data_IF_866925902238
#
_entry.id   IF_866925902238
#
_cell.length_a   1.000
_cell.length_b   1.000
_cell.length_c   1.000
_cell.angle_alpha   90.00
_cell.angle_beta   90.00
_cell.angle_gamma   90.00
#
_symmetry.space_group_name_H-M   'P 1'
#
loop_
_entity.id
_entity.type
_entity.pdbx_description
1 polymer ?
#
# COMPACT_ATOMS: atom_id res chain seq x y z
N UNK A 1 28.73 -26.55 19.42
CA UNK A 1 29.49 -25.37 18.92
C UNK A 1 29.11 -24.62 18.21
N UNK A 2 27.59 -23.46 18.66
CA UNK A 2 27.56 -22.51 17.42
C UNK A 2 27.00 -22.22 16.51
N UNK A 3 25.84 -22.60 16.46
CA UNK A 3 25.17 -21.79 16.58
C UNK A 3 25.15 -20.62 15.70
N UNK A 4 25.24 -20.61 14.21
CA UNK A 4 25.03 -19.47 13.98
C UNK A 4 23.99 -18.37 13.67
N UNK A 5 24.08 -17.18 14.52
CA UNK A 5 23.52 -16.03 14.55
C UNK A 5 22.67 -15.22 13.42
N UNK A 6 21.44 -16.05 12.95
CA UNK A 6 21.10 -15.52 11.91
C UNK A 6 19.82 -14.21 12.04
N UNK A 7 20.16 -13.27 13.60
CA UNK A 7 19.58 -12.50 13.97
C UNK A 7 19.77 -11.43 13.72
N UNK A 8 20.91 -10.88 13.13
CA UNK A 8 21.89 -9.93 12.66
C UNK A 8 21.79 -9.71 11.42
N UNK A 9 20.71 -9.82 10.38
CA UNK A 9 20.43 -9.83 8.62
C UNK A 9 19.76 -8.47 8.40
N UNK A 10 20.67 -7.38 8.26
CA UNK A 10 20.23 -5.72 7.79
C UNK A 10 19.44 -6.35 6.27
N UNK A 11 19.37 -7.53 5.53
CA UNK A 11 18.56 -8.01 4.64
C UNK A 11 17.93 -8.69 4.49
N UNK A 12 16.72 -9.24 4.59
CA UNK A 12 16.54 -10.49 3.75
C UNK A 12 16.70 -10.80 2.47
N UNK A 13 17.07 -12.33 2.38
CA UNK A 13 17.52 -12.67 1.16
C UNK A 13 15.64 -12.65 0.74
N UNK A 14 16.33 -13.00 -1.33
CA UNK A 14 15.21 -12.88 -1.85
C UNK A 14 14.27 -13.42 -1.65
N UNK A 15 12.72 -13.58 -1.56
CA UNK A 15 11.50 -13.90 -1.44
C UNK A 15 11.27 -14.51 -0.15
N UNK A 16 12.23 -14.50 0.55
CA UNK A 16 11.75 -15.10 2.25
C UNK A 16 11.88 -13.87 3.02
N UNK A 17 11.08 -12.72 3.25
CA UNK A 17 10.33 -11.95 3.40
C UNK A 17 9.78 -11.96 5.33
N UNK A 18 10.01 -11.44 5.85
CA UNK A 18 10.24 -11.29 7.73
C UNK A 18 8.68 -11.86 8.01
N UNK A 19 7.90 -11.75 6.73
CA UNK A 19 6.65 -11.91 6.91
C UNK A 19 6.16 -13.01 6.67
N UNK A 20 6.86 -14.22 5.87
CA UNK A 20 6.40 -15.17 5.07
C UNK A 20 7.50 -16.36 6.31
N UNK A 21 8.29 -15.83 6.81
CA UNK A 21 8.68 -16.85 8.08
C UNK A 21 8.27 -17.15 8.95
N UNK A 22 6.80 -16.44 10.13
CA UNK A 22 6.41 -16.33 11.10
C UNK A 22 6.92 -16.40 12.41
N UNK A 23 7.97 -15.04 12.62
CA UNK A 23 8.93 -15.20 13.59
C UNK A 23 8.28 -14.62 14.90
N UNK A 24 8.88 -15.33 15.37
CA UNK A 24 8.49 -15.34 17.35
C UNK A 24 8.78 -13.44 17.83
N UNK A 25 9.76 -12.97 17.27
CA UNK A 25 9.42 -12.03 17.52
C UNK A 25 9.60 -10.81 16.29
N UNK A 26 9.76 -9.46 16.10
CA UNK A 26 9.96 -8.45 15.31
C UNK A 26 11.35 -8.03 15.10
N UNK A 27 11.90 -8.44 13.82
CA UNK A 27 13.73 -8.44 13.20
C UNK A 27 13.78 -6.64 14.10
N UNK A 28 15.01 -6.28 14.58
CA UNK A 28 15.48 -5.31 14.69
C UNK A 28 15.05 -4.27 13.64
N UNK A 29 15.84 -4.81 12.37
CA UNK A 29 15.82 -3.53 10.98
C UNK A 29 14.60 -3.45 11.03
N UNK A 30 13.28 -3.71 11.82
CA UNK A 30 11.77 -3.13 11.52
C UNK A 30 11.66 -2.24 13.10
N UNK A 31 12.41 -2.30 14.01
CA UNK A 31 12.01 -2.12 15.40
C UNK A 31 12.37 -0.60 15.08
N UNK A 32 10.79 0.48 15.43
CA UNK A 32 11.11 1.97 15.86
C UNK A 32 11.58 2.30 16.71
N UNK A 33 12.58 3.39 16.93
CA UNK A 33 12.98 3.94 18.16
C UNK A 33 12.21 3.95 18.79
N UNK A 34 11.66 4.11 20.58
CA UNK A 34 10.97 4.54 21.46
C UNK A 34 11.14 6.02 21.19
N UNK A 35 11.31 6.97 20.98
CA UNK A 35 11.02 7.91 20.34
C UNK A 35 10.15 8.33 19.35
N UNK A 36 10.21 7.46 18.45
CA UNK A 36 9.55 7.58 16.82
C UNK A 36 8.08 6.82 16.68
N UNK A 37 8.18 5.68 18.38
CA UNK A 37 6.73 5.21 18.47
C UNK A 37 5.54 6.08 18.82
N UNK A 38 4.90 5.52 17.84
CA UNK A 38 3.14 6.51 18.15
C UNK A 38 2.91 5.93 19.30
N UNK A 39 1.92 6.69 19.75
CA UNK A 39 1.42 6.60 21.11
C UNK A 39 0.37 5.27 21.22
N UNK A 40 0.04 4.49 21.75
CA UNK A 40 -0.53 3.40 21.92
C UNK A 40 -2.19 3.92 22.74
N UNK A 41 -2.22 5.08 22.74
CA UNK A 41 -3.79 5.87 23.11
C UNK A 41 -3.95 6.92 21.87
N UNK A 42 -4.21 6.71 21.02
CA UNK A 42 -4.60 7.78 19.73
C UNK A 42 -5.92 8.45 20.31
N UNK A 43 -5.68 10.06 19.96
CA UNK A 43 -7.19 10.58 20.12
C UNK A 43 -8.12 10.22 18.90
N UNK A 44 -9.42 9.90 19.22
CA UNK A 44 -10.13 9.68 18.10
C UNK A 44 -10.14 10.97 16.90
N UNK A 45 -10.12 11.27 16.15
CA UNK A 45 -9.81 12.05 15.07
C UNK A 45 -11.62 11.74 13.90
N UNK A 46 -12.33 12.87 14.09
CA UNK A 46 -13.41 12.78 13.00
C UNK A 46 -12.88 13.79 12.25
N UNK A 47 -12.86 12.36 11.22
CA UNK A 47 -12.56 12.41 9.74
C UNK A 47 -14.04 13.24 8.76
N UNK A 48 -14.05 13.95 7.95
CA UNK A 48 -15.21 14.41 7.24
C UNK A 48 -15.15 13.20 6.69
N UNK A 49 -17.05 12.41 6.06
CA UNK A 49 -17.33 12.05 5.34
C UNK A 49 -18.29 12.40 4.36
N UNK A 50 -17.77 13.00 2.75
CA UNK A 50 -18.37 13.69 1.53
C UNK A 50 -18.80 12.53 1.09
N UNK A 51 -20.68 12.93 0.75
CA UNK A 51 -21.23 12.39 -0.14
C UNK A 51 -21.51 13.12 -1.55
N UNK A 52 -20.91 12.35 -2.76
CA UNK A 52 -20.94 12.75 -3.92
C UNK A 52 -22.30 12.66 -4.45
N UNK A 53 -23.30 11.61 -4.17
CA UNK A 53 -24.52 12.01 -4.80
C UNK A 53 -25.02 13.21 -4.98
N UNK A 54 -25.02 13.89 -6.38
CA UNK A 54 -25.73 14.94 -6.59
C UNK A 54 -24.72 15.73 -7.50
N UNK A 55 -23.37 15.72 -7.56
CA UNK A 55 -22.15 15.90 -7.94
C UNK A 55 -22.85 15.84 -9.42
N UNK A 56 -23.25 15.46 -10.30
CA UNK A 56 -23.73 15.20 -11.62
C UNK A 56 -25.20 15.69 -11.73
N UNK A 57 -25.93 15.65 -10.93
CA UNK A 57 -27.52 15.70 -10.68
C UNK A 57 -27.77 17.46 -10.63
N UNK A 58 -27.34 18.40 -9.80
CA UNK A 58 -28.04 19.50 -9.60
C UNK A 58 -26.84 20.62 -9.06
N UNK A 59 -26.66 21.72 -10.57
CA UNK A 59 -25.73 23.04 -9.67
C UNK A 59 -25.74 23.25 -8.57
N UNK A 60 -26.83 23.21 -7.89
CA UNK A 60 -26.52 23.66 -5.93
C UNK A 60 -25.91 22.83 -5.07
N UNK A 61 -26.34 22.00 -5.52
CA UNK A 61 -25.52 20.45 -4.86
C UNK A 61 -24.51 20.74 -5.28
N UNK A 62 -24.17 20.30 -6.46
CA UNK A 62 -22.66 20.25 -7.09
C UNK A 62 -21.56 21.11 -6.16
N UNK A 63 -22.28 22.56 -6.59
CA UNK A 63 -21.03 23.64 -5.65
C UNK A 63 -20.96 23.36 -4.19
N UNK A 64 -22.28 22.93 -3.03
CA UNK A 64 -22.17 22.81 -1.87
C UNK A 64 -21.15 21.48 -1.32
N UNK A 65 -21.04 20.67 -2.80
CA UNK A 65 -20.12 19.12 -3.01
C UNK A 65 -18.43 19.64 -2.97
N UNK A 66 -18.81 20.50 -3.69
CA UNK A 66 -16.96 20.63 -4.26
C UNK A 66 -16.62 22.06 -2.37
N UNK A 67 -17.39 22.65 -2.16
CA UNK A 67 -17.33 23.62 -1.30
C UNK A 67 -16.38 22.57 0.24
N UNK A 68 -17.35 21.61 0.53
CA UNK A 68 -17.25 20.39 1.13
C UNK A 68 -15.90 20.04 1.24
N UNK A 69 -15.91 19.69 -0.17
CA UNK A 69 -14.00 19.36 -0.22
C UNK A 69 -13.01 19.87 -0.24
N UNK A 70 -13.39 21.18 -1.14
CA UNK A 70 -12.35 22.24 -0.49
C UNK A 70 -11.78 22.48 0.72
N UNK A 71 -13.09 22.32 1.99
CA UNK A 71 -12.78 22.58 3.32
C UNK A 71 -12.39 21.90 3.76
N UNK A 72 -12.38 19.99 3.51
CA UNK A 72 -12.09 19.03 3.90
C UNK A 72 -10.18 19.20 4.02
N UNK A 73 -10.19 19.75 2.63
CA UNK A 73 -8.62 19.98 2.06
C UNK A 73 -8.02 20.58 2.90
N UNK A 74 -8.62 21.88 2.98
CA UNK A 74 -7.78 22.61 4.05
C UNK A 74 -7.69 22.61 5.27
N UNK A 75 -8.59 22.22 5.74
CA UNK A 75 -8.89 22.02 7.76
C UNK A 75 -8.22 20.43 7.72
N UNK A 76 -8.41 19.42 7.01
CA UNK A 76 -7.86 17.99 7.60
C UNK A 76 -6.80 17.54 6.42
N UNK A 77 -6.48 18.12 5.17
CA UNK A 77 -5.88 17.33 4.08
C UNK A 77 -6.36 16.01 3.85
N UNK A 78 -7.50 15.46 4.40
CA UNK A 78 -7.63 14.01 4.53
C UNK A 78 -9.30 13.93 4.70
N UNK A 79 -10.07 13.30 3.71
CA UNK A 79 -11.31 12.71 3.86
C UNK A 79 -11.98 11.52 3.26
N UNK A 80 -13.18 11.43 3.74
CA UNK A 80 -13.56 9.90 3.09
C UNK A 80 -14.70 10.51 2.24
N UNK A 81 -15.13 9.31 1.35
CA UNK A 81 -16.05 9.72 -0.22
C UNK A 81 -17.17 8.54 0.22
N UNK A 82 -18.53 8.47 -0.27
CA UNK A 82 -19.62 7.86 -0.11
C UNK A 82 -19.86 8.08 -1.78
N UNK A 83 -21.00 7.21 -2.07
CA UNK A 83 -21.73 7.49 -3.24
C UNK A 83 -20.99 7.81 -4.25
N UNK A 84 -19.87 7.33 -4.46
CA UNK A 84 -19.01 8.23 -5.03
C UNK A 84 -18.48 7.31 -6.90
N UNK A 85 -20.08 6.42 -7.31
CA UNK A 85 -20.23 5.93 -8.46
C UNK A 85 -19.22 4.52 -8.93
N UNK A 86 -18.13 4.22 -8.40
CA UNK A 86 -17.76 2.99 -9.19
C UNK A 86 -18.41 1.94 -8.39
N UNK A 87 -18.87 1.15 -9.40
CA UNK A 87 -19.35 -0.30 -9.17
C UNK A 87 -18.62 -1.18 -8.00
N UNK A 88 -19.73 -1.58 -7.04
CA UNK A 88 -19.48 -2.52 -6.13
C UNK A 88 -18.62 -3.72 -6.25
N UNK A 89 -18.83 -4.30 -7.20
CA UNK A 89 -18.24 -5.79 -7.82
C UNK A 89 -16.42 -5.52 -8.12
N UNK A 90 -16.23 -4.10 -8.77
CA UNK A 90 -15.11 -3.69 -9.18
C UNK A 90 -14.35 -3.29 -8.05
N UNK A 91 -15.20 -2.82 -6.45
CA UNK A 91 -14.25 -2.70 -5.07
C UNK A 91 -14.04 -3.76 -5.06
N UNK A 92 -14.47 -4.67 -4.85
CA UNK A 92 -14.72 -6.18 -4.32
C UNK A 92 -13.58 -6.76 -4.89
N UNK A 93 -13.62 -7.12 -6.34
CA UNK A 93 -12.83 -7.25 -7.28
C UNK A 93 -11.20 -6.71 -7.32
N UNK A 94 -10.84 -5.35 -6.84
CA UNK A 94 -9.41 -5.05 -6.57
C UNK A 94 -9.21 -5.81 -5.60
N UNK A 95 -9.20 -5.96 -4.87
CA UNK A 95 -8.53 -6.68 -3.02
C UNK A 95 -8.25 -7.75 -3.59
N UNK A 96 -9.02 -8.61 -4.20
CA UNK A 96 -8.98 -10.16 -4.17
C UNK A 96 -8.02 -10.50 -5.15
N UNK A 97 -8.43 -9.62 -6.32
CA UNK A 97 -6.75 -9.96 -7.26
C UNK A 97 -5.41 -9.59 -6.60
N UNK A 98 -5.79 -8.85 -6.06
CA UNK A 98 -4.14 -8.09 -5.38
C UNK A 98 -3.69 -9.21 -4.04
N UNK A 99 -4.57 -10.19 -3.69
CA UNK A 99 -4.73 -10.93 -2.31
C UNK A 99 -3.94 -12.22 -3.37
N UNK A 100 -4.55 -12.55 -4.29
CA UNK A 100 -4.44 -13.28 -5.44
C UNK A 100 -2.51 -13.64 -5.86
N UNK A 101 -2.57 -11.89 -6.18
CA UNK A 101 -1.16 -12.07 -6.60
C UNK A 101 0.09 -11.91 -5.24
N UNK A 102 -0.39 -11.63 -3.99
CA UNK A 102 0.66 -11.87 -3.28
C UNK A 102 0.78 -13.60 -2.60
N UNK A 103 -0.16 -14.13 -2.53
CA UNK A 103 -0.50 -15.39 -2.56
C UNK A 103 -0.26 -16.50 -3.33
N UNK A 104 0.47 -15.31 -4.21
CA UNK A 104 1.13 -16.63 -5.44
C UNK A 104 2.68 -16.77 -5.20
N UNK A 105 3.46 -18.31 -5.48
CA UNK A 105 4.75 -18.69 -5.37
C UNK A 105 5.76 -17.48 -5.02
N UNK A 106 6.79 -17.46 -4.31
CA UNK A 106 8.06 -16.49 -4.21
C UNK A 106 8.30 -16.46 -5.45
N UNK A 107 8.77 -17.25 -6.27
CA UNK A 107 8.99 -17.44 -7.60
C UNK A 107 8.36 -16.72 -8.86
N UNK A 108 7.30 -16.17 -8.58
CA UNK A 108 6.20 -15.56 -9.58
C UNK A 108 6.49 -13.98 -9.16
N UNK A 109 6.36 -13.76 -7.83
CA UNK A 109 6.38 -12.76 -7.13
C UNK A 109 7.76 -11.71 -7.51
N UNK A 110 8.79 -12.54 -7.22
CA UNK A 110 10.31 -11.52 -7.65
C UNK A 110 10.76 -11.30 -9.05
N UNK A 111 9.69 -11.97 -9.98
CA UNK A 111 10.39 -11.75 -11.38
C UNK A 111 9.87 -10.16 -11.77
N UNK A 112 9.12 -9.31 -10.58
CA UNK A 112 8.62 -7.80 -10.09
C UNK A 112 10.15 -7.02 -9.85
N UNK A 113 10.77 -7.69 -8.78
CA UNK A 113 11.51 -7.05 -7.65
C UNK A 113 12.56 -6.47 -8.21
N UNK A 114 12.60 -5.41 -7.90
CA UNK A 114 13.35 -4.11 -8.73
C UNK A 114 14.23 -3.18 -7.12
N UNK A 115 15.45 -2.63 -7.32
CA UNK A 115 15.74 -1.70 -6.42
C UNK A 115 15.62 -0.03 -7.36
N UNK A 116 15.58 -0.36 -8.73
CA UNK A 116 14.76 0.82 -9.05
C UNK A 116 13.78 1.04 -8.72
N UNK A 117 13.60 2.41 -8.18
CA UNK A 117 12.23 3.09 -7.88
C UNK A 117 11.37 3.75 -8.88
N UNK A 118 11.99 3.38 -10.29
CA UNK A 118 11.57 3.98 -11.43
C UNK A 118 10.95 3.39 -12.49
N UNK A 119 11.65 1.99 -11.97
CA UNK A 119 10.67 0.81 -12.61
C UNK A 119 8.94 1.01 -12.62
N UNK A 120 8.44 0.50 -13.89
CA UNK A 120 7.02 1.44 -13.87
C UNK A 120 5.84 0.10 -13.15
N UNK A 121 6.41 -1.32 -13.30
CA UNK A 121 5.91 -2.02 -12.65
C UNK A 121 7.08 -2.61 -11.48
N UNK A 122 6.68 -3.01 -9.83
CA UNK A 122 8.14 -2.96 -9.19
C UNK A 122 7.00 -3.73 -8.15
N UNK A 123 7.72 -4.35 -7.34
CA UNK A 123 7.07 -5.85 -6.32
C UNK A 123 8.47 -5.42 -5.11
N UNK A 124 8.33 -4.90 -3.87
CA UNK A 124 9.30 -4.91 -2.89
C UNK A 124 8.22 -4.77 -1.72
N UNK A 125 9.66 -4.94 0.08
CA UNK A 125 9.54 -4.89 1.06
C UNK A 125 9.85 -3.56 1.93
N UNK A 126 10.14 -2.93 1.23
CA UNK A 126 11.17 -1.58 1.81
C UNK A 126 11.81 -0.88 0.56
N UNK A 127 11.58 0.77 0.34
CA UNK A 127 11.56 1.94 -0.76
C UNK A 127 13.01 1.56 -0.67
N UNK A 128 13.90 0.99 -0.13
CA UNK A 128 15.62 0.97 -1.03
C UNK A 128 15.90 0.01 0.04
N UNK A 129 15.98 -1.41 -0.40
CA UNK A 129 16.12 -2.24 0.08
C UNK A 129 17.56 -2.37 1.11
N UNK A 130 18.16 -2.75 2.08
CA UNK A 130 19.59 -2.46 2.79
C UNK A 130 20.14 -1.18 2.81
N UNK A 131 19.41 -0.05 2.94
CA UNK A 131 19.67 1.44 2.60
C UNK A 131 18.60 2.07 3.73
N UNK A 132 17.84 1.61 4.05
CA UNK A 132 16.67 2.37 5.28
C UNK A 132 17.06 1.64 6.69
N UNK A 133 17.45 3.04 7.17
CA UNK A 133 17.73 2.31 8.97
C UNK A 133 16.63 1.54 9.29
N UNK A 134 15.53 2.02 8.85
CA UNK A 134 13.93 1.22 9.56
C UNK A 134 13.39 0.75 8.15
N UNK A 135 13.32 -0.71 8.12
CA UNK A 135 12.34 -1.21 7.16
C UNK A 135 11.08 -1.27 7.50
N UNK A 136 10.75 -0.81 6.23
CA UNK A 136 8.87 -0.72 6.73
C UNK A 136 7.99 -2.71 6.92
N UNK A 137 7.06 -3.05 7.81
CA UNK A 137 6.66 -4.53 7.65
C UNK A 137 5.77 -4.52 6.79
N UNK A 138 6.26 -4.15 5.76
CA UNK A 138 5.10 -4.56 4.43
C UNK A 138 5.95 -5.13 3.16
N UNK A 139 4.62 -5.30 2.28
CA UNK A 139 4.88 -6.00 0.94
C UNK A 139 3.94 -4.95 0.10
N UNK A 140 4.85 -4.93 -0.88
CA UNK A 140 4.10 -3.78 -1.69
C UNK A 140 4.37 -4.08 -3.24
N UNK A 141 3.30 -4.49 -4.17
CA UNK A 141 3.37 -4.11 -5.49
C UNK A 141 2.78 -2.47 -5.99
N UNK A 142 3.60 -2.00 -6.80
CA UNK A 142 3.81 -0.47 -7.49
C UNK A 142 3.69 -1.00 -9.18
N UNK A 143 2.56 -0.29 -9.82
CA UNK A 143 2.40 -0.42 -11.16
C UNK A 143 2.01 0.84 -11.64
N UNK A 144 2.57 1.75 -12.53
CA UNK A 144 2.11 3.01 -13.40
C UNK A 144 0.76 2.60 -13.81
N UNK A 145 -0.59 3.42 -13.67
CA UNK A 145 -1.58 3.14 -14.18
C UNK A 145 -2.16 4.39 -15.41
N UNK A 146 -1.71 5.63 -15.39
CA UNK A 146 -1.97 6.39 -16.78
C UNK A 146 -0.51 7.10 -17.45
N UNK A 147 -0.84 7.06 -19.08
CA UNK A 147 -2.13 6.84 -19.32
C UNK A 147 -1.71 4.64 -19.59
N UNK A 148 -3.10 4.20 -19.36
CA UNK A 148 -3.21 2.74 -19.12
C UNK A 148 -2.51 1.93 -20.61
N UNK A 149 -2.28 2.41 -21.61
CA UNK A 149 -2.10 1.52 -22.86
C UNK A 149 -0.41 1.84 -23.07
N UNK A 150 -0.20 2.65 -22.04
CA UNK A 150 1.48 2.55 -21.91
C UNK A 150 1.97 1.87 -21.22
N UNK A 151 1.30 1.06 -20.14
CA UNK A 151 1.62 0.33 -18.90
C UNK A 151 1.25 -1.18 -18.77
N UNK A 152 0.09 -1.13 -19.36
CA UNK A 152 -0.67 -2.39 -18.70
C UNK A 152 -0.43 -3.40 -19.52
N UNK A 153 0.62 -3.39 -20.54
CA UNK A 153 1.17 -4.88 -21.04
C UNK A 153 2.40 -5.64 -20.16
N UNK A 154 2.87 -4.53 -19.37
CA UNK A 154 4.22 -4.44 -17.86
C UNK A 154 3.34 -5.19 -16.72
N UNK A 155 1.86 -5.02 -16.48
CA UNK A 155 1.92 -5.14 -15.31
C UNK A 155 1.69 -6.95 -15.39
N UNK A 156 1.47 -8.02 -13.83
CA UNK A 156 1.51 -8.96 -13.85
C UNK A 156 -0.08 -9.52 -14.34
N UNK A 157 0.43 -10.67 -15.22
CA UNK A 157 -0.87 -11.46 -15.85
C UNK A 157 -1.50 -12.51 -14.78
N UNK A 158 -0.99 -12.95 -13.82
CA UNK A 158 -1.35 -13.76 -12.73
C UNK A 158 -1.73 -12.94 -11.57
N UNK A 159 -2.16 -12.99 -10.83
CA UNK A 159 -3.87 -13.73 -11.15
C UNK A 159 -4.39 -13.26 -12.25
N UNK A 160 -4.64 -14.09 -13.08
CA UNK A 160 -5.98 -13.45 -13.90
C UNK A 160 -7.17 -12.98 -13.59
N UNK A 161 -8.09 -12.11 -13.84
CA UNK A 161 -9.21 -11.20 -13.30
C UNK A 161 -10.09 -12.35 -13.54
#
# INVERSE_FOLDING_TARGET
MDSKNEGSSSSFPMGKTAQEKGWSHVPECYMIPPSHRPSLNPETANVPVIDLDGLDKDPAQRSLIIKNIGNACRTKGFFQIMNHGIPQSILDGAPSVAIGFFDLPTGEKVKFMSNDVHKPVRYGTSLRGGVDKVQFWRVFLKHYASPLKDWVELWPSNPPD
#
